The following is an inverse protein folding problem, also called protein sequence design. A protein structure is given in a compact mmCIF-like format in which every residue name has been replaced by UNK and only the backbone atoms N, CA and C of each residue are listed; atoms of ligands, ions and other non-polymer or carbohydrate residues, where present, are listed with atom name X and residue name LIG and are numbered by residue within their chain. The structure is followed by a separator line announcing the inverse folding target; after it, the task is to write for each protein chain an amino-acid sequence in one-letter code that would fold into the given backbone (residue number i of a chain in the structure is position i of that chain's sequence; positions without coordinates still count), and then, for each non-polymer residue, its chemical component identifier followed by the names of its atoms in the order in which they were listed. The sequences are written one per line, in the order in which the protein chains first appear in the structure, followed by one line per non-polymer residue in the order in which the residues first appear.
data_IF_117943393779
#
_entry.id   IF_117943393779
#
_cell.length_a   1.000
_cell.length_b   1.000
_cell.length_c   1.000
_cell.angle_alpha   90.00
_cell.angle_beta   90.00
_cell.angle_gamma   90.00
#
_symmetry.space_group_name_H-M   'P 1'
#
loop_
_entity.id
_entity.type
_entity.pdbx_description
1 polymer ?
#
# COMPACT_ATOMS: atom_id res chain seq x y z
N UNK A 1 -2.12 19.13 -17.54
CA UNK A 1 -1.68 18.54 -16.09
C UNK A 1 -2.74 19.15 -15.00
N UNK A 2 -3.28 18.84 -14.06
CA UNK A 2 -4.31 19.70 -13.32
C UNK A 2 -3.18 20.02 -12.01
N UNK A 3 -3.33 20.88 -11.92
CA UNK A 3 -1.97 21.57 -10.67
C UNK A 3 -3.41 20.67 -9.14
N UNK A 4 -1.81 19.97 -8.15
CA UNK A 4 -2.28 19.30 -6.99
C UNK A 4 -3.12 20.34 -5.93
N UNK A 5 -4.28 20.01 -5.36
CA UNK A 5 -4.93 20.91 -4.44
C UNK A 5 -4.07 20.73 -3.54
N UNK A 6 -3.62 21.30 -3.00
CA UNK A 6 -2.41 21.40 -1.42
C UNK A 6 -3.85 21.18 -0.81
N UNK A 7 -4.58 22.07 -0.61
CA UNK A 7 -5.08 22.89 0.30
C UNK A 7 -6.65 21.73 0.53
N UNK A 8 -6.94 21.41 -0.24
CA UNK A 8 -7.94 19.65 -0.21
C UNK A 8 -7.11 18.95 0.75
N UNK A 9 -5.90 18.67 -0.01
CA UNK A 9 -5.33 17.54 0.45
C UNK A 9 -5.01 17.94 1.58
N UNK A 10 -3.75 18.77 2.39
CA UNK A 10 -4.12 19.08 4.04
C UNK A 10 -5.35 19.10 4.26
N UNK A 11 -6.15 19.58 4.34
CA UNK A 11 -7.60 19.14 5.01
C UNK A 11 -8.53 17.33 5.38
N UNK A 12 -7.79 16.66 4.02
CA UNK A 12 -8.34 15.14 4.10
C UNK A 12 -6.82 14.85 5.23
N UNK A 13 -5.95 15.44 5.03
CA UNK A 13 -4.36 14.66 5.75
C UNK A 13 -4.94 15.33 6.99
N UNK A 14 -5.36 16.37 7.12
CA UNK A 14 -5.54 16.80 9.01
C UNK A 14 -6.84 16.18 9.65
N UNK A 15 -7.85 15.86 8.98
CA UNK A 15 -9.05 14.76 9.11
C UNK A 15 -8.77 13.60 9.73
N UNK A 16 -7.76 12.49 9.14
CA UNK A 16 -7.25 11.69 9.01
C UNK A 16 -6.31 11.57 10.24
N UNK A 17 -5.42 12.24 10.24
CA UNK A 17 -4.43 11.91 11.50
C UNK A 17 -4.60 12.42 12.88
N UNK A 18 -6.15 13.49 13.09
CA UNK A 18 -6.79 13.66 14.15
C UNK A 18 -5.66 14.70 15.30
N UNK A 19 -6.05 14.17 16.28
CA UNK A 19 -5.16 15.28 17.50
C UNK A 19 -3.38 14.98 17.39
N UNK A 20 -3.11 15.76 16.48
CA UNK A 20 -1.64 16.12 16.46
C UNK A 20 -1.30 16.65 15.33
N UNK A 21 -2.08 16.00 14.28
CA UNK A 21 -1.94 16.57 12.73
C UNK A 21 -1.20 17.71 12.53
N UNK A 22 -1.50 18.60 12.86
CA UNK A 22 -0.75 20.08 12.80
C UNK A 22 1.02 19.78 13.09
N UNK A 23 0.87 19.82 14.14
CA UNK A 23 2.71 18.86 14.15
C UNK A 23 2.97 17.80 13.27
N UNK A 24 2.58 16.81 13.27
CA UNK A 24 3.02 15.81 11.76
C UNK A 24 3.52 17.30 10.74
N UNK A 25 1.92 17.32 10.24
CA UNK A 25 2.24 17.98 8.86
C UNK A 25 3.29 19.16 8.98
N UNK A 26 3.28 19.91 10.15
CA UNK A 26 4.42 21.25 10.05
C UNK A 26 5.55 20.82 9.78
N UNK A 27 5.82 19.14 10.52
CA UNK A 27 7.41 18.52 10.62
C UNK A 27 7.67 18.06 9.24
N UNK A 28 6.35 18.04 8.49
CA UNK A 28 6.89 17.09 7.18
C UNK A 28 7.01 18.52 5.94
N UNK A 29 6.76 19.95 5.98
CA UNK A 29 7.07 20.81 5.93
C UNK A 29 8.14 21.24 5.79
N UNK A 30 8.44 21.10 7.17
CA UNK A 30 9.90 21.51 7.48
C UNK A 30 11.12 20.37 6.92
N UNK A 31 11.28 19.35 6.56
CA UNK A 31 11.57 18.54 5.95
C UNK A 31 11.41 18.64 4.29
N UNK A 32 10.66 19.76 4.09
CA UNK A 32 10.27 20.11 2.26
C UNK A 32 9.04 18.88 2.11
N UNK A 33 8.56 18.00 2.46
CA UNK A 33 7.62 17.47 1.73
C UNK A 33 5.89 17.93 2.04
N UNK A 34 5.51 17.59 0.52
CA UNK A 34 4.36 18.18 0.55
C UNK A 34 3.44 17.16 0.58
N UNK A 35 1.90 17.27 1.22
CA UNK A 35 1.03 16.48 1.25
C UNK A 35 0.30 16.56 0.00
N UNK A 36 0.20 15.49 -0.81
CA UNK A 36 -0.64 15.64 -1.65
C UNK A 36 -1.72 14.67 -1.77
N UNK A 37 -3.23 14.49 -2.56
CA UNK A 37 -4.13 13.72 -2.49
C UNK A 37 -3.90 12.54 -3.94
N UNK A 38 -3.33 11.09 -3.74
CA UNK A 38 -3.26 10.41 -5.16
C UNK A 38 -4.11 10.42 -6.12
N UNK A 39 -5.08 11.10 -6.11
CA UNK A 39 -6.01 11.22 -7.15
C UNK A 39 -5.60 12.49 -8.26
N UNK A 40 -4.74 13.64 -7.16
CA UNK A 40 -3.89 14.76 -7.93
C UNK A 40 -2.92 14.46 -8.00
N UNK A 41 -2.13 13.25 -8.31
CA UNK A 41 -0.98 13.27 -8.61
C UNK A 41 -1.39 12.55 -10.17
N UNK A 42 -0.31 12.89 -11.43
CA UNK A 42 -0.62 12.30 -12.61
C UNK A 42 -0.43 10.92 -12.59
N UNK A 43 -1.28 9.96 -12.95
CA UNK A 43 -0.96 8.66 -13.10
C UNK A 43 0.01 8.33 -12.91
N UNK A 44 1.15 7.26 -12.75
CA UNK A 44 2.17 7.08 -12.43
C UNK A 44 1.57 6.02 -13.71
N UNK A 45 2.88 6.00 -14.70
CA UNK A 45 3.34 4.81 -15.52
C UNK A 45 3.20 3.77 -14.40
N UNK A 46 2.04 2.87 -14.21
CA UNK A 46 1.70 1.91 -12.81
C UNK A 46 2.43 0.51 -13.90
N UNK A 47 3.58 0.04 -13.37
CA UNK A 47 4.39 -0.69 -13.89
C UNK A 47 3.87 -1.81 -13.41
N UNK A 48 2.43 -2.19 -13.17
CA UNK A 48 1.98 -3.47 -12.38
C UNK A 48 2.36 -5.06 -13.31
N UNK A 49 2.43 -5.79 -12.07
CA UNK A 49 3.20 -6.98 -12.27
C UNK A 49 2.41 -7.84 -11.17
N UNK A 50 1.72 -9.38 -11.99
CA UNK A 50 1.08 -10.01 -11.47
C UNK A 50 2.39 -10.93 -10.91
N UNK A 51 2.53 -11.03 -9.00
CA UNK A 51 3.54 -12.21 -8.72
C UNK A 51 2.46 -13.39 -8.19
N UNK A 52 3.35 -15.10 -8.65
CA UNK A 52 2.26 -15.97 -8.55
C UNK A 52 3.10 -16.73 -7.31
N UNK A 53 2.52 -17.77 -6.59
CA UNK A 53 2.43 -18.49 -5.50
C UNK A 53 3.97 -17.56 -4.29
N UNK A 54 3.15 -16.40 -4.13
CA UNK A 54 3.86 -15.63 -3.15
C UNK A 54 3.28 -15.42 -1.40
N UNK A 55 4.77 -15.30 -0.66
CA UNK A 55 4.46 -15.06 1.23
C UNK A 55 4.25 -13.68 0.97
N UNK A 56 3.17 -13.45 1.81
CA UNK A 56 3.31 -12.29 2.46
C UNK A 56 3.27 -12.29 3.84
N UNK A 57 4.36 -11.24 4.25
CA UNK A 57 4.92 -11.26 5.68
C UNK A 57 4.69 -9.61 6.06
N UNK A 58 3.90 -9.46 7.16
CA UNK A 58 3.05 -8.17 7.94
C UNK A 58 4.21 -7.55 8.79
N UNK A 59 5.25 -6.79 8.04
CA UNK A 59 6.65 -6.26 9.47
C UNK A 59 5.97 -5.71 10.27
N UNK A 60 4.83 -4.89 10.62
CA UNK A 60 4.69 -4.77 11.89
C UNK A 60 2.46 -5.17 12.29
N UNK A 61 2.28 -6.27 11.65
CA UNK A 61 1.34 -6.82 11.76
C UNK A 61 0.51 -6.10 10.40
N UNK A 62 -1.17 -6.13 11.12
CA UNK A 62 -2.10 -5.56 9.50
C UNK A 62 -2.70 -3.80 10.45
N UNK A 63 -1.08 -3.24 10.41
CA UNK A 63 -1.37 -1.79 11.16
C UNK A 63 -0.53 -1.14 10.21
N UNK A 64 -1.50 0.25 10.14
CA UNK A 64 -0.80 1.40 9.28
C UNK A 64 0.65 1.65 9.51
N UNK A 65 1.39 1.91 8.51
CA UNK A 65 1.01 2.02 7.02
C UNK A 65 0.55 1.09 6.36
N UNK A 66 0.41 -0.32 6.37
CA UNK A 66 0.25 -1.38 6.13
C UNK A 66 1.53 -2.15 5.51
N UNK A 67 2.84 -1.97 5.88
CA UNK A 67 4.15 -2.32 5.08
C UNK A 67 3.88 -3.96 5.61
N UNK A 68 4.13 -4.42 3.62
CA UNK A 68 4.39 -5.82 4.05
C UNK A 68 5.54 -6.40 2.96
N UNK A 69 6.09 -7.50 3.16
CA UNK A 69 7.42 -7.98 2.30
C UNK A 69 6.08 -9.06 1.60
N UNK A 70 6.20 -9.40 -0.14
CA UNK A 70 6.27 -10.26 -0.63
C UNK A 70 7.77 -10.99 -0.82
N UNK A 71 7.60 -12.03 -0.46
CA UNK A 71 8.08 -13.44 -0.89
C UNK A 71 7.74 -13.81 -2.16
N UNK A 72 8.86 -13.65 -3.36
CA UNK A 72 8.64 -14.82 -4.93
C UNK A 72 10.09 -15.13 -5.18
N UNK A 73 9.59 -16.62 -5.48
CA UNK A 73 10.38 -17.56 -5.67
C UNK A 73 11.55 -17.30 -5.12
N UNK A 74 13.25 -18.04 -5.31
CA UNK A 74 14.45 -18.66 -5.23
C UNK A 74 15.08 -17.05 -3.94
N UNK A 75 13.96 -16.46 -3.08
CA UNK A 75 14.83 -15.98 -2.46
C UNK A 75 14.72 -13.84 -2.83
N UNK A 76 13.58 -14.04 -4.13
CA UNK A 76 13.29 -12.73 -4.14
C UNK A 76 12.10 -11.77 -3.28
N UNK A 77 12.45 -10.64 -2.94
CA UNK A 77 11.36 -9.81 -1.69
C UNK A 77 11.26 -8.21 -1.59
N UNK A 78 9.89 -8.20 -2.53
CA UNK A 78 10.04 -6.91 -2.65
C UNK A 78 8.87 -6.31 -1.29
N UNK A 79 9.54 -4.75 -0.92
CA UNK A 79 8.92 -4.15 0.51
C UNK A 79 7.43 -3.33 -0.57
N UNK A 80 6.44 -3.56 -0.02
CA UNK A 80 5.57 -2.77 -0.33
C UNK A 80 4.60 -2.26 0.30
N UNK A 81 3.72 -1.01 0.36
CA UNK A 81 2.41 -0.80 1.46
C UNK A 81 1.28 -1.24 0.72
N UNK A 82 0.18 -1.91 1.41
CA UNK A 82 -1.34 -1.85 1.14
C UNK A 82 -1.99 -0.59 0.96
N UNK A 83 -2.92 -0.14 0.18
CA UNK A 83 -3.59 0.57 0.43
C UNK A 83 -4.96 0.17 1.53
N UNK A 84 -5.03 1.56 2.24
CA UNK A 84 -6.29 1.02 3.67
C UNK A 84 -7.64 -0.16 2.67
N UNK A 85 -8.18 0.88 1.67
CA UNK A 85 -9.08 0.07 1.18
C UNK A 85 -8.98 -1.23 1.00
N UNK A 86 -7.75 -2.14 0.33
CA UNK A 86 -7.24 -2.93 -0.28
C UNK A 86 -7.43 -4.34 1.19
N UNK A 87 -6.92 -3.72 1.95
CA UNK A 87 -6.23 -3.87 3.60
C UNK A 87 -7.44 -5.39 3.85
N UNK A 88 -8.65 -5.37 3.58
CA UNK A 88 -9.53 -5.92 3.97
C UNK A 88 -9.19 -7.72 3.14
N UNK A 89 -9.39 -6.84 1.86
CA UNK A 89 -9.17 -8.55 0.91
C UNK A 89 -7.90 -9.18 0.96
N UNK A 90 -6.76 -8.04 1.26
CA UNK A 90 -6.03 -8.73 1.18
C UNK A 90 -5.67 -9.96 2.64
N UNK A 91 -5.61 -9.34 3.19
CA UNK A 91 -5.76 -9.99 5.01
C UNK A 91 -6.30 -11.82 4.45
N UNK A 92 -7.53 -11.31 3.74
CA UNK A 92 -8.62 -12.73 3.96
C UNK A 92 -7.91 -13.40 3.04
N UNK A 93 -7.26 -13.41 1.53
CA UNK A 93 -6.51 -13.77 0.32
C UNK A 93 -5.39 -14.77 1.60
N UNK A 94 -4.34 -13.70 2.30
CA UNK A 94 -3.42 -14.53 2.57
C UNK A 94 -3.90 -15.46 3.80
N UNK A 95 -5.14 -14.89 4.55
CA UNK A 95 -5.59 -16.28 5.33
C UNK A 95 -6.45 -17.30 4.68
N UNK A 96 -6.67 -17.48 4.29
CA UNK A 96 -7.10 -18.38 3.16
C UNK A 96 -6.05 -19.04 2.34
N UNK A 97 -5.16 -18.69 2.11
CA UNK A 97 -3.97 -19.26 1.30
C UNK A 97 -3.15 -20.18 2.45
N UNK A 98 -2.84 -19.57 3.82
CA UNK A 98 -2.60 -20.00 4.71
C UNK A 98 -3.22 -21.08 5.61
N UNK A 99 -4.38 -20.72 5.72
CA UNK A 99 -5.55 -22.26 6.12
C UNK A 99 -5.53 -23.03 5.22
N UNK A 100 -5.90 -22.78 4.20
CA UNK A 100 -6.40 -24.02 3.47
C UNK A 100 -5.23 -24.73 2.32
N UNK A 101 -4.00 -23.89 2.41
CA UNK A 101 -2.76 -24.26 1.51
C UNK A 101 -2.73 -24.10 -0.06
N UNK A 102 -4.12 -23.00 -0.09
CA UNK A 102 -4.45 -22.44 -1.40
C UNK A 102 -2.76 -21.63 -2.18
N UNK A 103 -2.80 -21.67 -2.82
CA UNK A 103 -1.41 -20.60 -3.79
C UNK A 103 -2.20 -19.07 -3.42
N UNK A 104 -0.85 -18.01 -3.41
CA UNK A 104 -1.71 -16.91 -3.26
C UNK A 104 -0.87 -16.06 -3.95
N UNK A 105 -1.93 -15.13 -5.01
CA UNK A 105 -1.16 -14.60 -6.38
C UNK A 105 -1.11 -12.74 -5.66
N UNK A 106 -0.58 -11.76 -6.07
CA UNK A 106 -0.76 -10.56 -5.42
C UNK A 106 -0.67 -9.93 -7.27
N UNK A 107 -0.97 -8.46 -7.12
CA UNK A 107 -0.82 -7.43 -8.08
C UNK A 107 -0.26 -6.17 -7.26
N UNK A 108 1.08 -5.97 -7.85
CA UNK A 108 2.01 -4.96 -7.44
C UNK A 108 2.29 -4.06 -8.28
N UNK A 109 2.06 -2.60 -8.15
CA UNK A 109 3.01 -1.31 -8.72
C UNK A 109 3.84 -1.62 -8.38
N UNK A 110 4.71 -1.54 -9.13
CA UNK A 110 6.49 -1.61 -8.98
C UNK A 110 6.69 -0.01 -8.64
N UNK A 111 6.31 0.52 -9.44
CA UNK A 111 6.71 2.51 -9.62
C UNK A 111 6.22 2.65 -8.26
N UNK A 112 5.25 2.50 -8.07
CA UNK A 112 4.90 3.20 -6.02
C UNK A 112 4.98 2.59 -4.97
N UNK A 113 5.46 1.06 -5.00
CA UNK A 113 5.75 0.18 -4.33
C UNK A 113 4.80 -0.08 -3.70
N UNK A 114 3.42 -0.31 -3.94
CA UNK A 114 2.12 -1.00 -3.82
C UNK A 114 1.46 -1.91 -3.85
N UNK A 115 0.97 -2.35 -2.73
CA UNK A 115 0.05 -3.70 -3.13
C UNK A 115 -1.30 -3.26 -3.50
N UNK A 116 -1.76 -4.19 -4.97
CA UNK A 116 -3.22 -3.27 -5.36
C UNK A 116 -4.50 -4.32 -4.96
N UNK A 117 -4.05 -5.51 -4.55
CA UNK A 117 -4.77 -6.66 -4.88
C UNK A 117 -4.28 -8.09 -4.25
N UNK A 118 -4.69 -8.81 -3.99
CA UNK A 118 -4.36 -10.36 -3.59
C UNK A 118 -5.53 -11.28 -3.74
N UNK A 119 -5.05 -12.45 -4.04
CA UNK A 119 -6.03 -13.47 -4.44
C UNK A 119 -5.61 -15.27 -4.34
N UNK A 120 -6.52 -15.97 -3.90
CA UNK A 120 -6.46 -17.23 -4.43
C UNK A 120 -6.43 -18.05 -5.11
N UNK A 121 -5.52 -18.85 -4.98
CA UNK A 121 -6.08 -19.85 -6.31
C UNK A 121 -5.76 -21.56 -5.99
N UNK A 122 -6.40 -22.53 -6.35
CA UNK A 122 -6.17 -23.73 -6.30
C UNK A 122 -4.57 -24.03 -6.71
N UNK A 123 -4.12 -24.95 -6.04
CA UNK A 123 -2.95 -25.96 -6.57
C UNK A 123 -2.54 -26.80 -7.53
#
# INVERSE_FOLDING_TARGET
MKRPDLTAARLEATSALGRGAERTLTQLEAAGLVVVRLADLPPAEAITRTLQDVELVAVQGWQPPYRLTVAHGAGETLDVHALRTAVPDIREAATLAQVMGLRLDVEVDEGEGLLLRAWTVEK
#
